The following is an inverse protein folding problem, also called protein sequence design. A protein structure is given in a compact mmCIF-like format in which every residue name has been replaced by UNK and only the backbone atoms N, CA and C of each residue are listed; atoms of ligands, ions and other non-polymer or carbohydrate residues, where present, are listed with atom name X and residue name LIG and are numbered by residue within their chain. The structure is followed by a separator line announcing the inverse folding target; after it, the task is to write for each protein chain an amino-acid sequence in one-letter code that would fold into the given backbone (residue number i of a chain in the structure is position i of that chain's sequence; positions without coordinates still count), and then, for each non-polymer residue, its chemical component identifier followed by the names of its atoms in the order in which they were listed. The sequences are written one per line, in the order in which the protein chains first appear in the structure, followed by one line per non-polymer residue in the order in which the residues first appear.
data_IF_408953659378
#
_entry.id   IF_408953659378
#
_cell.length_a   1.000
_cell.length_b   1.000
_cell.length_c   1.000
_cell.angle_alpha   90.00
_cell.angle_beta   90.00
_cell.angle_gamma   90.00
#
_symmetry.space_group_name_H-M   'P 1'
#
loop_
_entity.id
_entity.type
_entity.pdbx_description
1 polymer ?
#
# COMPACT_ATOMS: atom_id res chain seq x y z
N UNK A 1 8.30 23.17 -44.44
CA UNK A 1 9.49 22.72 -43.09
C UNK A 1 8.88 22.90 -41.55
N UNK A 2 8.37 23.73 -40.99
CA UNK A 2 7.26 23.61 -40.42
C UNK A 2 6.46 23.09 -39.88
N UNK A 3 5.58 22.11 -40.64
CA UNK A 3 4.57 21.39 -41.16
C UNK A 3 5.18 20.22 -40.60
N UNK A 4 6.15 19.66 -41.58
CA UNK A 4 6.86 17.82 -40.92
C UNK A 4 7.10 18.17 -39.62
N UNK A 5 7.69 19.06 -39.53
CA UNK A 5 8.26 19.31 -37.81
C UNK A 5 6.88 18.97 -36.59
N UNK A 6 5.78 19.92 -36.85
CA UNK A 6 5.01 19.68 -36.06
C UNK A 6 4.24 18.03 -36.25
N UNK A 7 3.95 18.18 -37.50
CA UNK A 7 3.22 16.47 -37.77
C UNK A 7 4.16 15.33 -36.99
N UNK A 8 5.48 15.01 -37.03
CA UNK A 8 5.78 14.25 -36.18
C UNK A 8 5.96 14.31 -34.73
N UNK A 9 5.46 15.36 -34.31
CA UNK A 9 5.90 16.18 -33.14
C UNK A 9 4.23 15.35 -32.60
N UNK A 10 3.14 15.87 -33.50
CA UNK A 10 1.98 15.04 -32.82
C UNK A 10 1.32 13.84 -33.09
N UNK A 11 2.32 12.99 -33.99
CA UNK A 11 2.44 11.54 -34.31
C UNK A 11 3.41 10.83 -33.22
N UNK A 12 4.37 11.71 -32.45
CA UNK A 12 4.92 11.02 -31.43
C UNK A 12 4.35 11.12 -30.00
N UNK A 13 3.31 12.65 -29.78
CA UNK A 13 2.42 12.35 -28.74
C UNK A 13 1.75 11.57 -28.69
N UNK A 14 0.85 10.99 -29.83
CA UNK A 14 0.00 10.20 -30.05
C UNK A 14 0.61 8.93 -29.75
N UNK A 15 1.84 8.15 -30.36
CA UNK A 15 2.32 7.01 -30.04
C UNK A 15 2.37 6.91 -28.78
N UNK A 16 2.98 7.90 -27.85
CA UNK A 16 3.34 7.88 -26.62
C UNK A 16 2.20 7.93 -25.50
N UNK A 17 1.02 8.31 -25.96
CA UNK A 17 -0.53 8.63 -25.69
C UNK A 17 -0.85 7.52 -25.43
N UNK A 18 -0.69 6.56 -26.62
CA UNK A 18 -1.51 5.16 -27.14
C UNK A 18 -0.76 4.20 -26.37
N UNK A 19 0.57 3.97 -26.48
CA UNK A 19 1.48 3.25 -25.47
C UNK A 19 1.38 3.27 -24.53
N UNK A 20 1.08 4.20 -23.79
CA UNK A 20 0.85 4.71 -22.09
C UNK A 20 -0.62 3.92 -21.88
N UNK A 21 -1.10 3.94 -22.92
CA UNK A 21 -2.70 3.61 -22.93
C UNK A 21 -2.94 1.85 -22.98
N UNK A 22 -1.55 0.97 -23.85
CA UNK A 22 -1.83 -0.32 -23.90
C UNK A 22 -1.12 -0.76 -23.21
N UNK A 23 -0.73 0.30 -21.76
CA UNK A 23 0.07 -0.94 -20.72
C UNK A 23 -1.14 -0.68 -19.63
N UNK A 24 -2.30 -0.51 -19.39
CA UNK A 24 -3.16 -0.32 -18.29
C UNK A 24 -4.24 -1.61 -18.32
N UNK A 25 -3.94 -2.63 -18.87
CA UNK A 25 -4.57 -4.07 -19.40
C UNK A 25 -4.34 -5.08 -18.38
N UNK A 26 -4.31 -4.64 -17.07
CA UNK A 26 -3.80 -5.97 -15.92
C UNK A 26 -4.53 -5.52 -14.63
N UNK A 27 -5.90 -4.50 -14.55
CA UNK A 27 -6.79 -4.80 -12.91
C UNK A 27 -6.56 -5.80 -13.03
N UNK A 28 -6.65 -6.33 -11.94
CA UNK A 28 -7.60 -7.83 -10.92
C UNK A 28 -9.00 -7.27 -11.21
N UNK A 29 -9.48 -8.65 -11.69
CA UNK A 29 -11.37 -8.68 -11.35
C UNK A 29 -11.85 -8.61 -10.28
N UNK A 30 -13.03 -7.70 -10.49
CA UNK A 30 -13.82 -7.07 -9.09
C UNK A 30 -13.72 -8.17 -8.00
N UNK A 31 -13.30 -9.53 -8.24
CA UNK A 31 -13.77 -10.63 -7.15
C UNK A 31 -12.37 -10.31 -6.16
N UNK A 32 -11.29 -9.74 -6.59
CA UNK A 32 -10.01 -9.49 -6.02
C UNK A 32 -10.46 -8.48 -4.74
N UNK A 33 -11.50 -6.94 -4.55
CA UNK A 33 -11.51 -6.47 -3.93
C UNK A 33 -12.02 -6.96 -2.83
N UNK A 34 -13.02 -7.86 -2.38
CA UNK A 34 -13.19 -8.13 -1.54
C UNK A 34 -12.21 -9.47 -0.49
N UNK A 35 -11.73 -10.35 -1.62
CA UNK A 35 -10.13 -11.00 -1.24
C UNK A 35 -9.10 -9.85 -0.60
N UNK A 36 -8.98 -9.20 -1.26
CA UNK A 36 -7.97 -7.53 -0.59
C UNK A 36 -8.33 -7.32 0.92
N UNK A 37 -9.59 -7.18 0.83
CA UNK A 37 -10.44 -6.56 2.03
C UNK A 37 -10.03 -7.58 3.35
N UNK A 38 -10.39 -8.89 2.95
CA UNK A 38 -10.69 -10.02 3.89
C UNK A 38 -8.94 -10.50 4.05
N UNK A 39 -7.71 -10.23 3.38
CA UNK A 39 -6.69 -10.35 3.71
C UNK A 39 -6.19 -9.76 4.88
N UNK A 40 -6.46 -8.56 4.04
CA UNK A 40 -5.96 -6.94 5.11
C UNK A 40 -6.98 -7.60 6.48
N UNK A 41 -8.17 -7.34 6.74
CA UNK A 41 -8.33 -7.91 7.92
C UNK A 41 -7.87 -9.16 8.83
N UNK A 42 -7.57 -10.08 7.70
CA UNK A 42 -7.07 -11.26 8.40
C UNK A 42 -5.71 -11.01 9.48
N UNK A 43 -4.79 -10.12 8.21
CA UNK A 43 -3.39 -10.04 8.78
C UNK A 43 -3.22 -8.73 9.79
N UNK A 44 -4.14 -7.90 10.26
CA UNK A 44 -4.56 -6.98 11.03
C UNK A 44 -5.01 -7.79 11.95
N UNK A 45 -6.00 -8.79 12.17
CA UNK A 45 -6.50 -9.60 13.42
C UNK A 45 -5.64 -10.48 14.29
N UNK A 46 -4.60 -11.39 12.86
CA UNK A 46 -3.98 -12.01 13.62
C UNK A 46 -2.45 -10.92 14.53
N UNK A 47 -2.66 -10.03 13.98
CA UNK A 47 -1.17 -9.56 14.90
C UNK A 47 -2.09 -9.23 16.20
N UNK A 48 -3.20 -8.16 16.21
CA UNK A 48 -4.16 -7.69 17.39
C UNK A 48 -3.93 -9.06 18.33
N UNK A 49 -3.87 -10.03 18.02
CA UNK A 49 -4.93 -11.33 18.67
C UNK A 49 -3.25 -12.06 19.40
N UNK A 50 -2.04 -11.96 18.45
CA UNK A 50 -0.94 -12.38 19.16
C UNK A 50 -0.51 -11.31 20.15
N UNK A 51 -0.68 -9.99 19.82
CA UNK A 51 -0.53 -9.10 20.53
C UNK A 51 -0.93 -8.73 22.13
N UNK A 52 -2.72 -9.23 21.85
CA UNK A 52 -3.17 -9.59 23.00
C UNK A 52 -2.54 -10.55 23.67
N UNK A 53 -2.08 -11.71 23.55
CA UNK A 53 -1.53 -13.21 23.84
C UNK A 53 -3.15 -13.69 24.28
N UNK A 54 -3.90 -13.46 23.27
CA UNK A 54 -5.39 -13.91 23.07
C UNK A 54 -5.27 -15.03 21.78
N UNK A 55 -4.47 -15.25 21.62
CA UNK A 55 -3.92 -16.64 20.48
C UNK A 55 -2.34 -16.76 20.21
N UNK A 56 -1.67 -17.58 20.83
CA UNK A 56 0.10 -17.95 20.56
C UNK A 56 -0.18 -19.00 19.04
N UNK A 57 0.28 -18.58 18.14
CA UNK A 57 0.51 -19.35 17.23
C UNK A 57 1.94 -19.60 17.05
N UNK A 58 2.48 -20.93 16.53
CA UNK A 58 3.44 -21.54 16.25
C UNK A 58 4.81 -20.81 15.40
N UNK A 59 5.93 -20.07 15.78
CA UNK A 59 6.57 -19.34 14.16
C UNK A 59 6.47 -20.07 13.34
N UNK A 60 5.86 -19.32 12.01
CA UNK A 60 5.40 -19.86 10.80
C UNK A 60 6.39 -19.54 9.69
N UNK A 61 7.74 -18.81 9.99
CA UNK A 61 8.52 -18.32 8.78
C UNK A 61 9.88 -18.62 9.85
N UNK A 62 9.89 -19.83 10.83
CA UNK A 62 11.34 -20.04 11.05
C UNK A 62 12.51 -20.94 10.08
N UNK A 63 11.70 -21.02 8.54
CA UNK A 63 12.74 -21.49 7.62
C UNK A 63 13.71 -19.90 7.02
N UNK A 64 12.86 -19.09 7.65
CA UNK A 64 14.06 -18.05 7.19
C UNK A 64 14.47 -17.14 7.96
N UNK A 65 16.05 -17.20 7.99
CA UNK A 65 16.59 -16.27 9.18
C UNK A 65 16.22 -15.06 9.28
N UNK A 66 16.63 -14.36 10.81
CA UNK A 66 16.21 -13.15 11.02
C UNK A 66 17.55 -12.82 10.36
N UNK A 67 17.28 -11.46 9.91
CA UNK A 67 18.29 -10.75 9.19
C UNK A 67 18.90 -9.62 11.03
N UNK A 68 18.19 -9.86 11.52
CA UNK A 68 18.23 -8.38 12.56
C UNK A 68 18.19 -8.60 14.22
N UNK A 69 17.74 -10.26 14.38
CA UNK A 69 17.12 -10.22 15.72
C UNK A 69 18.15 -11.17 16.43
N UNK A 70 19.54 -10.87 17.19
CA UNK A 70 19.85 -11.71 17.71
C UNK A 70 19.13 -11.17 19.54
N UNK A 71 19.09 -11.99 20.50
CA UNK A 71 19.08 -11.61 21.74
C UNK A 71 20.50 -10.20 22.72
N UNK A 72 21.08 -9.61 21.58
CA UNK A 72 22.04 -8.72 21.99
C UNK A 72 21.65 -7.35 21.06
N UNK A 73 21.00 -7.47 19.97
CA UNK A 73 20.60 -6.42 19.12
C UNK A 73 21.86 -6.16 18.36
N UNK A 74 22.99 -6.41 17.56
CA UNK A 74 23.70 -6.14 16.80
C UNK A 74 24.38 -7.00 15.68
N UNK A 75 24.35 -8.35 16.29
CA UNK A 75 24.89 -9.50 15.34
C UNK A 75 24.05 -10.94 15.99
N UNK A 76 24.36 -12.04 14.34
CA UNK A 76 23.61 -12.84 15.25
C UNK A 76 24.53 -13.77 15.84
N UNK A 77 24.69 -14.38 16.88
CA UNK A 77 25.44 -15.32 18.06
C UNK A 77 25.02 -16.73 17.32
N UNK A 78 26.29 -17.27 17.57
CA UNK A 78 26.73 -18.43 16.33
C UNK A 78 25.49 -19.39 16.97
N UNK A 79 24.66 -19.69 17.64
CA UNK A 79 23.58 -20.46 18.56
C UNK A 79 22.45 -20.48 17.57
N UNK A 80 22.73 -21.06 16.38
CA UNK A 80 21.63 -21.11 15.43
C UNK A 80 20.88 -20.16 15.06
N UNK A 81 19.61 -20.22 14.25
CA UNK A 81 19.10 -19.39 13.66
C UNK A 81 18.04 -18.70 14.64
N UNK A 82 17.68 -17.82 15.77
CA UNK A 82 16.56 -17.63 16.45
C UNK A 82 15.47 -17.66 15.69
N UNK A 83 14.00 -18.45 15.98
CA UNK A 83 13.01 -18.53 15.43
C UNK A 83 12.48 -17.16 15.25
N UNK A 84 12.13 -16.98 13.87
CA UNK A 84 11.78 -15.60 13.18
C UNK A 84 10.24 -15.56 13.56
N UNK A 85 9.71 -14.02 14.18
CA UNK A 85 8.28 -13.73 14.95
C UNK A 85 7.30 -13.91 14.03
N UNK A 86 6.17 -13.91 14.22
CA UNK A 86 5.19 -13.99 13.32
C UNK A 86 4.23 -12.72 12.69
N UNK A 87 4.93 -11.52 13.65
CA UNK A 87 4.52 -10.18 13.28
C UNK A 87 4.93 -9.70 11.69
N UNK A 88 6.31 -10.27 10.86
CA UNK A 88 6.44 -10.17 10.02
C UNK A 88 5.38 -10.63 9.15
N UNK A 89 4.84 -11.99 9.19
CA UNK A 89 4.03 -12.67 8.43
C UNK A 89 2.85 -12.01 8.46
N UNK A 90 2.45 -11.61 9.37
CA UNK A 90 0.90 -10.70 9.25
C UNK A 90 1.30 -9.18 8.85
N UNK A 91 2.19 -8.55 8.74
CA UNK A 91 2.37 -7.56 8.08
C UNK A 91 2.25 -7.83 6.28
N UNK A 92 2.99 -8.94 6.31
CA UNK A 92 3.40 -9.33 4.47
C UNK A 92 1.79 -9.90 4.35
N UNK A 93 1.15 -10.07 4.83
CA UNK A 93 -0.43 -10.33 4.66
C UNK A 93 -1.23 -9.21 4.16
N UNK A 94 -1.51 -8.31 5.41
CA UNK A 94 -1.49 -7.25 5.95
C UNK A 94 -1.20 -6.37 4.38
N UNK A 95 -0.11 -6.07 4.04
CA UNK A 95 0.58 -4.98 2.88
C UNK A 95 -0.13 -5.62 1.80
N UNK A 96 0.05 -7.06 0.99
CA UNK A 96 -0.96 -7.73 -0.26
C UNK A 96 -1.91 -7.82 0.03
N UNK A 97 -2.46 -7.85 1.06
CA UNK A 97 -4.32 -7.91 1.09
C UNK A 97 -4.67 -6.25 0.99
N UNK A 98 -4.06 -4.98 1.47
CA UNK A 98 -4.28 -3.85 1.13
C UNK A 98 -3.91 -3.75 -0.39
N UNK A 99 -3.23 -3.35 -1.24
CA UNK A 99 -2.63 -3.53 -2.56
C UNK A 99 -3.50 -4.46 -3.44
N UNK A 100 -3.89 -5.57 -2.82
CA UNK A 100 -5.02 -6.33 -3.84
C UNK A 100 -6.55 -5.16 -3.71
N UNK A 101 -6.91 -4.60 -2.81
CA UNK A 101 -7.78 -3.89 -2.12
C UNK A 101 -7.62 -2.36 -2.89
N UNK A 102 -6.68 -1.77 -3.19
CA UNK A 102 -6.30 -0.66 -3.79
C UNK A 102 -6.19 -1.42 -4.75
N UNK A 103 -5.72 -1.97 -5.46
CA UNK A 103 -5.44 -2.22 -7.57
C UNK A 103 -6.57 -3.05 -7.79
N UNK A 104 -7.79 -3.26 -7.35
CA UNK A 104 -8.75 -4.28 -7.54
C UNK A 104 -9.42 -3.28 -8.15
N UNK A 105 -10.29 -4.06 -9.75
CA UNK A 105 -10.92 -3.33 -10.77
C UNK A 105 -12.59 -2.83 -10.08
N UNK A 106 -12.77 -1.72 -10.31
CA UNK A 106 -14.23 -1.27 -10.08
C UNK A 106 -14.78 -1.55 -11.44
N UNK A 107 -16.24 -1.67 -11.29
CA UNK A 107 -17.22 -2.54 -12.32
C UNK A 107 -17.74 -1.11 -13.77
N UNK A 108 -17.51 0.18 -13.40
CA UNK A 108 -17.06 0.87 -14.74
C UNK A 108 -16.18 1.64 -14.66
N UNK A 109 -14.63 1.45 -15.45
CA UNK A 109 -13.88 2.31 -15.21
C UNK A 109 -14.07 3.30 -16.33
N UNK A 110 -14.59 4.06 -16.21
CA UNK A 110 -14.38 5.66 -16.81
C UNK A 110 -13.23 6.34 -16.63
N UNK A 111 -12.51 6.92 -17.29
CA UNK A 111 -11.31 7.39 -17.30
C UNK A 111 -10.95 8.30 -16.37
N UNK A 112 -12.12 8.99 -15.79
CA UNK A 112 -12.53 9.69 -14.51
C UNK A 112 -11.87 8.60 -13.00
N UNK A 113 -12.03 7.51 -13.16
CA UNK A 113 -11.98 5.75 -12.05
C UNK A 113 -10.72 6.00 -11.66
N UNK A 114 -9.67 5.82 -13.18
CA UNK A 114 -7.73 5.87 -12.99
C UNK A 114 -8.00 7.41 -12.75
N UNK A 115 -8.25 8.64 -13.23
CA UNK A 115 -7.45 10.37 -12.38
C UNK A 115 -8.03 9.88 -11.10
N UNK A 116 -9.15 9.56 -10.59
CA UNK A 116 -9.02 9.60 -8.92
C UNK A 116 -8.44 8.38 -8.35
N UNK A 117 -8.16 7.62 -8.99
CA UNK A 117 -7.08 6.54 -8.04
C UNK A 117 -5.45 7.82 -7.81
N UNK A 118 -5.06 7.92 -8.77
CA UNK A 118 -4.00 9.20 -9.16
C UNK A 118 -3.86 9.97 -8.17
N UNK A 119 -4.80 10.99 -8.20
CA UNK A 119 -5.15 11.80 -7.12
C UNK A 119 -5.60 11.61 -5.87
N UNK A 120 -5.81 10.60 -5.52
CA UNK A 120 -5.73 9.69 -4.25
C UNK A 120 -4.98 9.20 -3.43
N UNK A 121 -4.19 8.40 -4.42
CA UNK A 121 -2.57 8.44 -4.06
C UNK A 121 -1.56 9.38 -4.02
N UNK A 122 -1.52 10.39 -4.49
CA UNK A 122 -0.94 11.90 -4.95
C UNK A 122 -1.53 12.49 -3.30
N UNK A 123 -2.56 12.53 -3.04
CA UNK A 123 -3.04 13.41 -1.73
C UNK A 123 -2.57 11.93 -0.15
N UNK A 124 -2.89 10.81 -0.35
CA UNK A 124 -2.22 10.27 0.50
C UNK A 124 -0.92 10.63 0.48
N UNK A 125 0.16 10.47 -0.05
CA UNK A 125 1.72 10.96 -0.26
C UNK A 125 1.56 12.12 0.41
N UNK A 126 0.85 13.27 0.27
CA UNK A 126 1.52 14.91 1.32
C UNK A 126 1.29 14.26 2.33
N UNK A 127 0.20 14.02 2.99
CA UNK A 127 -0.70 13.80 4.28
C UNK A 127 0.40 12.90 4.46
N UNK A 128 0.49 12.05 4.40
CA UNK A 128 1.96 10.98 4.91
C UNK A 128 3.33 11.67 5.29
N UNK A 129 3.73 12.44 4.23
CA UNK A 129 4.71 13.19 4.39
C UNK A 129 4.82 14.53 5.33
N UNK A 130 3.44 14.87 5.68
CA UNK A 130 2.89 16.06 6.74
C UNK A 130 2.92 15.28 7.63
N UNK A 131 2.89 14.07 8.17
CA UNK A 131 2.51 12.59 9.39
C UNK A 131 4.07 12.72 9.98
N UNK A 132 4.84 12.63 8.86
CA UNK A 132 6.25 11.84 8.93
C UNK A 132 7.26 13.05 9.25
N UNK A 133 6.97 14.31 8.93
CA UNK A 133 7.97 15.62 9.28
C UNK A 133 7.38 15.77 10.21
N UNK A 134 6.05 15.82 10.96
CA UNK A 134 5.48 15.79 12.00
C UNK A 134 5.87 15.06 13.60
N UNK A 135 6.20 13.86 12.95
CA UNK A 135 6.92 12.65 14.16
C UNK A 135 8.68 12.45 14.18
N UNK A 136 9.47 13.13 12.70
CA UNK A 136 10.55 13.77 13.24
C UNK A 136 10.68 15.29 14.14
N UNK A 137 9.92 15.88 14.33
CA UNK A 137 9.83 17.16 15.41
C UNK A 137 9.65 16.79 16.38
N UNK A 138 8.48 16.09 16.92
CA UNK A 138 7.96 15.47 18.05
C UNK A 138 8.62 14.06 18.83
N UNK A 139 9.11 12.93 18.43
CA UNK A 139 9.15 11.60 18.82
C UNK A 139 10.92 11.82 18.35
N UNK A 140 11.66 11.64 19.34
CA UNK A 140 13.08 10.93 19.07
C UNK A 140 13.59 9.73 19.98
N UNK A 141 14.62 8.86 19.59
CA UNK A 141 15.02 7.95 20.50
C UNK A 141 14.32 6.92 20.12
N UNK A 142 14.57 5.66 21.19
CA UNK A 142 13.98 4.57 20.91
C UNK A 142 12.19 4.73 20.02
N UNK A 143 11.40 5.36 20.92
CA UNK A 143 10.04 5.63 20.43
C UNK A 143 9.92 6.24 19.33
N UNK A 144 10.93 6.82 18.33
CA UNK A 144 10.96 7.30 17.17
C UNK A 144 10.92 5.90 16.37
N UNK A 145 11.64 4.80 16.60
CA UNK A 145 11.44 3.53 16.00
C UNK A 145 9.96 2.95 15.88
N UNK A 146 9.73 3.24 16.64
CA UNK A 146 8.15 2.21 16.78
C UNK A 146 7.34 3.50 15.77
N UNK A 147 7.26 4.68 16.24
CA UNK A 147 6.42 5.38 15.05
C UNK A 147 6.80 5.22 13.72
N UNK A 148 8.25 4.75 13.40
CA UNK A 148 8.69 4.54 12.00
C UNK A 148 7.73 2.97 11.71
N UNK A 149 8.12 2.30 12.45
CA UNK A 149 7.83 0.74 12.12
C UNK A 149 5.96 1.04 11.65
N UNK A 150 5.14 2.02 12.50
CA UNK A 150 3.85 2.23 11.92
C UNK A 150 3.64 2.65 10.95
N UNK A 151 4.91 3.63 10.19
CA UNK A 151 4.50 4.65 9.45
C UNK A 151 4.81 3.95 8.48
N UNK A 152 5.70 2.70 8.03
CA UNK A 152 5.23 2.08 7.20
C UNK A 152 3.93 1.34 6.29
N UNK A 153 2.59 1.27 6.99
CA UNK A 153 1.35 0.77 6.79
C UNK A 153 0.52 2.27 6.52
N UNK A 154 1.33 3.31 7.25
CA UNK A 154 0.47 4.77 7.07
C UNK A 154 -0.40 4.85 5.49
N UNK A 155 0.89 4.81 4.47
CA UNK A 155 0.77 5.55 3.05
C UNK A 155 0.02 4.82 2.33
N UNK A 156 -0.16 3.09 2.62
CA UNK A 156 -1.08 2.67 2.01
C UNK A 156 -2.29 2.38 3.01
N UNK A 157 -2.35 3.01 4.01
CA UNK A 157 -3.95 3.25 4.83
C UNK A 157 -4.61 3.75 4.21
N UNK A 158 -3.71 5.32 3.80
CA UNK A 158 -4.02 6.61 3.91
C UNK A 158 -4.54 6.53 2.40
N UNK A 159 -3.98 5.35 1.61
CA UNK A 159 -4.52 5.71 0.20
C UNK A 159 -5.71 5.04 0.03
N UNK A 160 -5.74 3.66 0.82
CA UNK A 160 -7.10 3.19 0.66
C UNK A 160 -8.10 3.66 1.15
N UNK A 161 -8.14 4.48 2.07
CA UNK A 161 -9.46 5.18 2.69
C UNK A 161 -9.66 6.57 1.96
N UNK A 162 -8.53 6.89 1.35
CA UNK A 162 -8.41 8.21 0.30
C UNK A 162 -9.48 7.51 -0.84
N UNK A 163 -9.53 6.64 -1.43
CA UNK A 163 -9.71 6.28 -2.54
C UNK A 163 -11.28 5.85 -2.16
N UNK A 164 -11.55 5.02 -1.12
CA UNK A 164 -12.95 5.00 -0.64
C UNK A 164 -13.50 6.04 -0.43
N UNK A 165 -13.64 6.95 0.01
CA UNK A 165 -14.03 8.08 0.39
C UNK A 165 -13.93 9.35 -1.01
N UNK A 166 -13.51 9.32 -1.28
CA UNK A 166 -13.48 9.69 -3.10
C UNK A 166 -14.46 9.11 -4.06
N UNK A 167 -14.51 7.63 -4.09
CA UNK A 167 -15.42 6.95 -4.87
C UNK A 167 -16.62 7.64 -4.18
N UNK A 168 -17.00 7.34 -2.63
CA UNK A 168 -17.97 7.53 -1.97
C UNK A 168 -18.87 9.23 -2.11
N UNK A 169 -17.96 9.58 -2.86
CA UNK A 169 -18.35 11.43 -2.98
C UNK A 169 -19.05 10.89 -4.36
N UNK A 170 -18.22 10.69 -5.19
CA UNK A 170 -18.42 10.39 -6.68
C UNK A 170 -19.79 10.18 -6.85
N UNK A 171 -20.29 8.88 -6.27
CA UNK A 171 -21.54 8.09 -6.25
C UNK A 171 -22.82 9.21 -5.79
N UNK A 172 -22.24 10.12 -4.77
CA UNK A 172 -23.20 11.35 -3.86
C UNK A 172 -23.80 12.34 -4.57
N UNK A 173 -22.56 13.04 -5.79
CA UNK A 173 -22.87 13.78 -6.70
C UNK A 173 -24.10 13.40 -7.46
N UNK A 174 -25.09 13.58 -7.39
CA UNK A 174 -26.29 13.76 -8.61
C UNK A 174 -26.00 14.58 -9.51
N UNK A 175 -26.10 14.65 -10.80
CA UNK A 175 -26.27 15.35 -11.62
C UNK A 175 -27.04 16.39 -11.73
N UNK A 176 -26.97 17.53 -10.73
CA UNK A 176 -28.08 18.36 -10.74
C UNK A 176 -27.27 19.35 -11.49
N UNK A 177 -27.53 19.86 -12.54
CA UNK A 177 -26.94 21.04 -13.29
C UNK A 177 -27.12 22.34 -13.01
#
# INVERSE_FOLDING_TARGET
MLYIMTSIHYHCSIIHSKLLLMMTRYLFPHRYKRLGWLLALAGASLWILEQTNLLTLPPFMTWLPSLWYDTNGMLPSGSGPDPRNNYDAYALIFIVGALLAACSREQHEDEYIGQLRLEALLKALYIYCGLLMLAILLVSGMDFLLVMQYAMFAPLLLFLLLFQLSLRRAQRTPAHD
#
